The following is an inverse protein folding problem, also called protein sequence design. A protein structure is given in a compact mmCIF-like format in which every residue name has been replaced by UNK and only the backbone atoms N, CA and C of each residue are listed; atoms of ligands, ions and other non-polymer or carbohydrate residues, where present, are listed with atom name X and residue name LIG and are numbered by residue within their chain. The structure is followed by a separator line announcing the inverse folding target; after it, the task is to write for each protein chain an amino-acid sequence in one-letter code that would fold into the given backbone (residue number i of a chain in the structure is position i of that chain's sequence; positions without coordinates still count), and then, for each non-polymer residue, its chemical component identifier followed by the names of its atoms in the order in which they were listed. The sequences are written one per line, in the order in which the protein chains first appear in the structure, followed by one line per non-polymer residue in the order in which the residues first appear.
data_IF_861413472013
#
_entry.id   IF_861413472013
#
_cell.length_a   1.000
_cell.length_b   1.000
_cell.length_c   1.000
_cell.angle_alpha   90.00
_cell.angle_beta   90.00
_cell.angle_gamma   90.00
#
_symmetry.space_group_name_H-M   'P 1'
#
loop_
_entity.id
_entity.type
_entity.pdbx_description
1 polymer ?
#
# COMPACT_ATOMS: atom_id res chain seq x y z
N UNK A 1 -19.90 9.96 -26.86
CA UNK A 1 -18.75 9.93 -25.85
C UNK A 1 -18.86 10.35 -24.68
N UNK A 2 -18.89 9.45 -23.55
CA UNK A 2 -19.33 9.61 -21.73
C UNK A 2 -18.08 10.08 -21.31
N UNK A 3 -17.88 11.01 -21.16
CA UNK A 3 -16.42 11.41 -20.48
C UNK A 3 -16.35 10.96 -19.16
N UNK A 4 -15.65 10.14 -19.08
CA UNK A 4 -15.42 9.55 -17.82
C UNK A 4 -14.34 10.56 -17.00
N UNK A 5 -14.92 11.11 -16.30
CA UNK A 5 -13.97 11.96 -15.18
C UNK A 5 -13.48 10.87 -14.50
N UNK A 6 -12.24 10.78 -14.33
CA UNK A 6 -10.96 10.40 -13.50
C UNK A 6 -11.74 10.28 -12.30
N UNK A 7 -11.91 8.93 -11.43
CA UNK A 7 -12.55 9.11 -10.00
C UNK A 7 -11.20 10.05 -9.59
N UNK A 8 -11.89 10.87 -8.70
CA UNK A 8 -10.88 12.45 -7.83
C UNK A 8 -10.23 11.16 -6.55
N UNK A 9 -8.86 11.00 -6.33
CA UNK A 9 -8.43 10.05 -5.65
C UNK A 9 -8.69 11.10 -4.50
N UNK A 10 -9.77 10.36 -3.38
CA UNK A 10 -9.75 10.90 -2.06
C UNK A 10 -8.72 10.83 -1.24
N UNK A 11 -8.74 11.71 -0.31
CA UNK A 11 -7.50 11.63 0.28
C UNK A 11 -7.79 10.79 1.42
N UNK A 12 -7.12 10.03 2.36
CA UNK A 12 -7.31 8.85 3.65
C UNK A 12 -7.71 9.86 4.45
N UNK A 13 -7.62 11.28 5.06
CA UNK A 13 -8.57 11.34 6.18
C UNK A 13 -9.93 12.12 5.95
N UNK A 14 -10.44 12.33 4.31
CA UNK A 14 -11.61 12.71 4.10
C UNK A 14 -12.30 11.28 4.26
N UNK A 15 -11.81 10.10 3.09
CA UNK A 15 -12.71 9.14 2.86
C UNK A 15 -12.90 8.37 4.61
N UNK A 16 -11.74 8.64 5.49
CA UNK A 16 -12.05 7.89 6.74
C UNK A 16 -12.80 9.05 8.00
N UNK A 17 -13.10 10.26 7.68
CA UNK A 17 -14.33 11.29 8.21
C UNK A 17 -15.61 10.76 7.31
N UNK A 18 -15.63 11.07 6.12
CA UNK A 18 -16.86 10.24 5.40
C UNK A 18 -17.53 8.91 6.03
N UNK A 19 -16.63 8.53 5.62
CA UNK A 19 -17.18 6.92 6.55
C UNK A 19 -17.33 6.83 7.78
N UNK A 20 -16.41 7.54 8.85
CA UNK A 20 -17.02 7.39 10.15
C UNK A 20 -18.40 8.36 10.45
N UNK A 21 -18.21 9.25 10.14
CA UNK A 21 -19.67 10.44 10.49
C UNK A 21 -21.10 9.43 9.26
N UNK A 22 -20.69 8.66 8.40
CA UNK A 22 -21.79 7.56 7.84
C UNK A 22 -22.51 6.32 8.97
N UNK A 23 -21.60 6.30 10.19
CA UNK A 23 -21.49 4.79 11.20
C UNK A 23 -22.79 5.23 12.22
N UNK A 24 -23.95 4.41 12.44
CA UNK A 24 -24.54 4.38 13.37
C UNK A 24 -24.17 5.10 14.71
N UNK A 25 -24.72 5.81 15.73
CA UNK A 25 -24.34 6.55 16.64
C UNK A 25 -23.91 5.33 17.66
N UNK A 26 -24.38 4.43 18.12
CA UNK A 26 -24.13 3.53 18.87
C UNK A 26 -22.95 2.92 18.51
N UNK A 27 -22.41 2.70 17.53
CA UNK A 27 -21.55 2.28 16.77
C UNK A 27 -20.24 3.13 17.21
N UNK A 28 -20.26 4.28 16.70
CA UNK A 28 -19.61 5.59 17.27
C UNK A 28 -19.25 6.00 18.54
N UNK A 29 -20.31 5.64 19.40
CA UNK A 29 -20.02 5.46 20.99
C UNK A 29 -18.98 3.89 21.63
N UNK A 30 -19.51 2.85 20.49
CA UNK A 30 -18.83 1.46 21.58
C UNK A 30 -17.43 1.14 20.65
N UNK A 31 -17.23 2.12 19.59
CA UNK A 31 -15.41 1.84 19.62
C UNK A 31 -15.17 3.57 19.60
N UNK A 32 -13.29 3.39 20.26
CA UNK A 32 -12.85 4.87 20.06
C UNK A 32 -12.06 5.37 18.30
N UNK A 33 -12.38 6.40 17.95
CA UNK A 33 -11.83 6.96 16.25
C UNK A 33 -10.46 6.39 15.84
N UNK A 34 -9.47 6.43 17.34
CA UNK A 34 -8.41 5.40 16.82
C UNK A 34 -8.33 4.07 16.55
N UNK A 35 -8.94 3.38 17.20
CA UNK A 35 -9.80 2.20 16.76
C UNK A 35 -10.46 1.89 15.68
N UNK A 36 -11.29 2.39 15.76
CA UNK A 36 -11.96 2.85 13.95
C UNK A 36 -10.71 3.24 13.01
N UNK A 37 -10.17 4.16 13.20
CA UNK A 37 -9.06 4.63 11.82
C UNK A 37 -8.21 2.89 11.48
N UNK A 38 -7.69 2.06 12.46
CA UNK A 38 -7.05 1.44 12.27
C UNK A 38 -7.86 0.32 11.04
N UNK A 39 -8.84 -0.27 11.85
CA UNK A 39 -9.98 -1.04 11.10
C UNK A 39 -10.36 -0.22 9.51
N UNK A 40 -10.54 0.88 9.44
CA UNK A 40 -10.50 1.37 8.21
C UNK A 40 -9.31 1.68 6.99
N UNK A 41 -8.22 1.74 8.05
CA UNK A 41 -6.78 1.46 7.32
C UNK A 41 -6.67 0.24 6.35
N UNK A 42 -6.92 -0.41 6.58
CA UNK A 42 -7.10 -2.29 6.03
C UNK A 42 -7.95 -2.14 5.11
N UNK A 43 -9.31 -1.54 4.89
CA UNK A 43 -10.25 -1.60 3.79
C UNK A 43 -10.20 -0.32 2.83
N UNK A 44 -9.21 0.53 3.50
CA UNK A 44 -8.93 1.58 2.53
C UNK A 44 -7.75 1.83 1.47
N UNK A 45 -7.03 1.09 1.62
CA UNK A 45 -5.60 0.22 1.56
C UNK A 45 -6.41 -0.91 0.24
N UNK A 46 -7.26 -2.06 0.85
CA UNK A 46 -7.67 -2.74 -0.05
C UNK A 46 -8.19 -1.93 -1.34
N UNK A 47 -9.39 -1.10 -0.73
CA UNK A 47 -10.55 -0.70 -1.76
C UNK A 47 -9.62 1.00 -2.57
N UNK A 48 -8.49 1.00 -2.01
CA UNK A 48 -7.81 2.36 -3.00
C UNK A 48 -6.61 1.33 -4.29
N UNK A 49 -6.74 0.00 -3.52
CA UNK A 49 -5.76 -0.57 -4.49
C UNK A 49 -6.25 -1.78 -5.98
N UNK A 50 -7.56 -1.36 -5.86
CA UNK A 50 -8.20 -1.93 -6.92
C UNK A 50 -7.73 -2.47 -7.96
N UNK A 51 -6.91 -2.21 -8.54
CA UNK A 51 -5.90 -1.65 -9.68
C UNK A 51 -4.64 -2.20 -9.41
N UNK A 52 -3.91 -2.06 -8.14
CA UNK A 52 -3.02 -2.82 -7.69
C UNK A 52 -3.30 -4.03 -7.71
N UNK A 53 -2.20 -5.16 -7.39
CA UNK A 53 -2.55 -6.81 -7.44
C UNK A 53 -1.00 -6.77 -6.30
N UNK A 54 -0.94 -7.69 -5.34
CA UNK A 54 -0.13 -8.01 -4.48
C UNK A 54 1.45 -9.02 -5.61
N UNK A 55 2.66 -8.22 -5.30
CA UNK A 55 3.61 -8.74 -5.90
C UNK A 55 4.66 -8.98 -4.92
N UNK A 56 5.52 -10.64 -5.08
CA UNK A 56 6.05 -11.05 -4.33
C UNK A 56 7.99 -10.50 -4.43
N UNK A 57 8.77 -10.38 -4.12
CA UNK A 57 9.78 -10.39 -4.52
C UNK A 57 11.06 -10.74 -4.01
N UNK A 58 11.78 -11.85 -4.11
CA UNK A 58 13.09 -12.22 -3.68
C UNK A 58 14.75 -11.16 -3.76
N UNK A 59 14.79 -10.24 -3.33
CA UNK A 59 15.98 -9.98 -3.58
C UNK A 59 17.38 -10.08 -2.78
N UNK A 60 18.00 -10.76 -3.01
CA UNK A 60 18.95 -11.91 -2.56
C UNK A 60 18.64 -12.46 -1.33
N UNK A 61 18.53 -12.25 -0.15
CA UNK A 61 17.91 -13.13 0.87
C UNK A 61 16.41 -12.11 1.29
N UNK A 62 16.48 -11.34 1.16
CA UNK A 62 15.10 -10.73 1.38
C UNK A 62 13.88 -10.82 0.74
N UNK A 63 12.79 -11.08 1.27
CA UNK A 63 11.65 -10.92 0.92
C UNK A 63 10.47 -9.60 1.07
N UNK A 64 10.47 -9.35 -0.17
CA UNK A 64 10.12 -8.24 -0.07
C UNK A 64 8.08 -8.23 -1.04
N UNK A 65 7.31 -7.57 -0.30
CA UNK A 65 5.97 -7.69 -0.66
C UNK A 65 5.50 -6.12 -0.96
N UNK A 66 5.02 -5.83 -2.18
CA UNK A 66 4.50 -4.89 -2.41
C UNK A 66 3.54 -4.84 -3.48
N UNK A 67 2.55 -3.77 -3.16
CA UNK A 67 1.12 -3.60 -4.28
C UNK A 67 1.23 -2.60 -5.03
N UNK A 68 0.99 -2.73 -6.38
CA UNK A 68 1.37 -2.15 -7.60
C UNK A 68 0.34 -2.30 -8.60
N UNK A 69 0.29 -1.44 -9.70
CA UNK A 69 -0.62 -1.85 -10.66
C UNK A 69 0.04 -2.66 -11.87
N UNK A 70 1.15 -2.83 -11.67
CA UNK A 70 1.95 -3.71 -12.71
C UNK A 70 2.85 -4.27 -12.20
N UNK A 71 3.60 -5.04 -12.79
CA UNK A 71 5.31 -5.31 -12.44
C UNK A 71 5.91 -4.34 -12.33
N UNK A 72 6.28 -3.20 -13.59
CA UNK A 72 7.33 -2.28 -13.54
C UNK A 72 7.67 -1.73 -12.75
N UNK A 73 6.07 -1.60 -12.33
CA UNK A 73 5.99 -0.59 -11.04
C UNK A 73 6.70 -1.14 -9.47
N UNK A 74 6.01 -2.35 -9.34
CA UNK A 74 6.48 -3.31 -8.63
C UNK A 74 7.60 -3.46 -7.91
N UNK A 75 8.85 -3.82 -9.47
CA UNK A 75 9.78 -3.46 -9.51
C UNK A 75 10.67 -2.72 -8.83
N UNK A 76 10.34 -1.09 -9.40
CA UNK A 76 10.79 -0.01 -8.77
C UNK A 76 10.16 0.35 -7.42
N UNK A 77 9.20 -0.33 -6.77
CA UNK A 77 8.61 -0.43 -5.37
C UNK A 77 9.26 -1.18 -4.72
N UNK A 78 9.99 -2.53 -5.12
CA UNK A 78 10.69 -3.25 -4.31
C UNK A 78 12.23 -2.93 -4.57
N UNK A 79 12.72 -2.70 -5.52
CA UNK A 79 14.77 -1.53 -5.38
C UNK A 79 14.26 -1.00 -4.16
N UNK A 80 13.12 0.25 -4.33
CA UNK A 80 13.62 0.96 -2.94
C UNK A 80 13.19 0.82 -1.58
N UNK A 81 12.67 -0.45 -1.03
CA UNK A 81 12.26 -0.93 0.23
C UNK A 81 13.56 -2.20 0.06
N UNK A 82 14.21 -2.61 -0.96
CA UNK A 82 15.73 -3.10 -1.10
C UNK A 82 16.39 -2.06 -0.28
N UNK A 83 16.92 -1.24 -1.10
CA UNK A 83 17.76 -0.27 -0.54
C UNK A 83 17.51 0.29 0.82
N UNK A 84 16.46 0.96 1.44
CA UNK A 84 15.73 1.31 2.65
C UNK A 84 16.49 0.11 3.38
N UNK A 85 16.06 -0.83 3.22
CA UNK A 85 16.58 -2.22 4.48
C UNK A 85 18.01 -2.41 4.48
N UNK A 86 18.70 -2.27 3.24
CA UNK A 86 19.76 -2.36 3.34
C UNK A 86 20.67 -1.06 4.22
N UNK A 87 20.23 -0.25 3.63
CA UNK A 87 21.01 1.44 4.95
C UNK A 87 20.55 1.19 6.13
N UNK A 88 19.31 0.69 6.28
CA UNK A 88 19.01 0.16 7.90
C UNK A 88 19.64 -0.64 8.22
N UNK A 89 19.92 -1.49 7.90
CA UNK A 89 21.29 -2.71 8.10
C UNK A 89 22.88 -2.60 7.93
N UNK A 90 23.15 -1.45 7.02
CA UNK A 90 24.49 -1.17 7.36
C UNK A 90 25.01 -2.24 5.45
N UNK A 91 23.88 -2.78 4.84
CA UNK A 91 24.10 -4.18 4.17
C UNK A 91 24.83 -3.31 2.79
N UNK A 92 25.93 -3.97 1.98
CA UNK A 92 26.41 -2.94 0.71
C UNK A 92 24.98 -3.22 -0.40
N UNK A 93 24.88 -1.98 -0.76
CA UNK A 93 23.93 -1.91 -2.32
C UNK A 93 24.35 -2.33 -3.23
N UNK A 94 24.24 -3.84 -4.40
CA UNK A 94 24.82 -3.95 -5.49
C UNK A 94 24.83 -2.73 -6.68
N UNK A 95 26.43 -2.64 -6.84
CA UNK A 95 26.70 -1.95 -7.76
C UNK A 95 25.33 -1.90 -9.49
N UNK A 96 25.61 -3.50 -9.58
CA UNK A 96 24.34 -3.87 -10.73
C UNK A 96 22.90 -3.47 -10.31
N UNK A 97 22.76 -3.15 -9.05
CA UNK A 97 21.51 -3.31 -8.67
C UNK A 97 20.61 -4.41 -7.81
N UNK A 98 19.40 -4.67 -7.56
CA UNK A 98 19.14 -5.69 -7.34
C UNK A 98 18.65 -6.43 -7.93
N UNK A 99 19.00 -8.00 -7.87
CA UNK A 99 17.87 -9.18 -8.60
C UNK A 99 17.11 -9.68 -8.04
N UNK A 100 15.94 -8.98 -8.98
CA UNK A 100 14.62 -9.48 -8.35
C UNK A 100 13.91 -10.45 -9.08
N UNK A 101 14.09 -11.03 -8.40
CA UNK A 101 13.06 -12.40 -8.43
C UNK A 101 11.51 -12.20 -8.23
N UNK A 102 10.61 -12.61 -8.92
CA UNK A 102 9.25 -12.79 -8.41
C UNK A 102 8.56 -14.11 -8.34
N UNK A 103 8.07 -14.11 -6.93
CA UNK A 103 7.88 -15.50 -6.59
C UNK A 103 6.46 -15.46 -6.51
N UNK A 104 6.22 -16.65 -7.55
CA UNK A 104 4.86 -16.65 -7.84
C UNK A 104 4.01 -17.46 -6.87
#
# INVERSE_FOLDING_TARGET
MLDRSQPKSVSFETALKDWWSSQPQSFRESISLSVARACFRGGYSAGKNTLERRFVFKAGRMRITVWAIGVTEAKKKAEAEADFRAARKEWPVPKAGWQLQEER
#
